data_IF_347464718190
#
_entry.id   IF_347464718190
#
_cell.length_a   1.000
_cell.length_b   1.000
_cell.length_c   1.000
_cell.angle_alpha   90.00
_cell.angle_beta   90.00
_cell.angle_gamma   90.00
#
_symmetry.space_group_name_H-M   'P 1'
#
loop_
_entity.id
_entity.type
_entity.pdbx_description
1 polymer ?
#
# COMPACT_ATOMS: atom_id res chain seq x y z
N UNK A 1 -19.55 27.02 -0.80
CA UNK A 1 -18.73 25.29 -0.75
C UNK A 1 -18.00 24.91 0.85
N UNK A 2 -18.36 24.42 1.52
CA UNK A 2 -18.02 23.89 3.06
C UNK A 2 -16.79 22.85 2.49
N UNK A 3 -15.72 23.26 3.10
CA UNK A 3 -14.52 22.13 3.21
C UNK A 3 -13.57 22.20 4.59
N UNK A 4 -14.86 22.24 5.38
CA UNK A 4 -14.58 21.36 6.40
C UNK A 4 -14.37 20.22 6.75
N UNK A 5 -14.01 19.79 7.53
CA UNK A 5 -13.95 17.81 7.94
C UNK A 5 -15.34 17.80 8.79
N UNK A 6 -15.67 17.06 8.85
CA UNK A 6 -17.00 15.99 9.22
C UNK A 6 -16.49 15.69 11.16
N UNK A 7 -17.06 15.63 11.68
CA UNK A 7 -16.76 15.10 12.58
C UNK A 7 -15.71 13.86 13.17
N UNK A 8 -16.34 13.10 12.20
CA UNK A 8 -15.69 11.60 11.85
C UNK A 8 -14.32 11.37 11.67
N UNK A 9 -14.46 12.61 10.32
CA UNK A 9 -13.21 12.93 9.44
C UNK A 9 -12.18 13.55 10.58
N UNK A 10 -12.49 14.47 11.29
CA UNK A 10 -11.87 15.22 12.21
C UNK A 10 -10.92 14.01 13.35
N UNK A 11 -12.01 12.90 14.10
CA UNK A 11 -11.50 11.81 14.67
C UNK A 11 -10.83 10.89 13.93
N UNK A 12 -10.69 10.96 13.01
CA UNK A 12 -10.12 9.63 11.70
C UNK A 12 -8.78 10.42 11.99
N UNK A 13 -8.72 11.61 11.98
CA UNK A 13 -7.56 13.04 11.67
C UNK A 13 -6.65 12.21 13.01
N UNK A 14 -7.55 12.60 14.07
CA UNK A 14 -6.78 12.74 15.10
C UNK A 14 -6.25 11.35 15.87
N UNK A 15 -7.09 9.71 15.77
CA UNK A 15 -6.73 8.82 15.65
C UNK A 15 -4.94 8.35 15.30
N UNK A 16 -5.14 8.71 13.77
CA UNK A 16 -4.45 8.66 12.96
C UNK A 16 -3.02 9.07 13.63
N UNK A 17 -3.20 10.33 13.79
CA UNK A 17 -1.96 11.10 14.60
C UNK A 17 -1.46 10.55 15.79
N UNK A 18 -2.26 10.19 17.07
CA UNK A 18 -2.37 9.51 17.99
C UNK A 18 -1.47 8.48 17.17
N UNK A 19 -2.34 7.26 16.50
CA UNK A 19 -0.91 5.71 16.37
C UNK A 19 -0.14 6.57 15.64
N UNK A 20 0.28 7.32 14.83
CA UNK A 20 1.58 7.65 13.76
C UNK A 20 3.20 8.05 15.13
N UNK A 21 2.66 8.77 15.97
CA UNK A 21 3.43 9.36 17.34
C UNK A 21 3.92 8.41 17.74
N UNK A 22 3.47 7.24 18.39
CA UNK A 22 3.29 6.27 18.44
C UNK A 22 4.00 5.09 17.91
N UNK A 23 4.06 4.64 17.37
CA UNK A 23 4.10 3.57 16.19
C UNK A 23 5.29 3.85 15.09
N UNK A 24 5.64 5.15 14.72
CA UNK A 24 6.01 5.41 13.58
C UNK A 24 7.50 6.35 14.21
N UNK A 25 6.69 7.59 14.58
CA UNK A 25 7.66 9.07 14.97
C UNK A 25 8.92 8.47 15.56
N UNK A 26 9.23 7.85 16.14
CA UNK A 26 10.26 7.43 17.20
C UNK A 26 11.53 6.69 15.67
N UNK A 27 11.09 6.20 14.99
CA UNK A 27 11.42 5.18 14.39
C UNK A 27 12.11 6.08 12.80
N UNK A 28 11.76 7.60 12.65
CA UNK A 28 11.46 7.96 11.75
C UNK A 28 13.20 8.45 11.17
N UNK A 29 13.61 8.69 12.06
CA UNK A 29 15.26 8.51 12.16
C UNK A 29 16.04 7.69 11.42
N UNK A 30 15.62 6.25 11.93
CA UNK A 30 16.47 4.82 11.39
C UNK A 30 15.75 4.18 10.15
N UNK A 31 14.71 4.76 9.95
CA UNK A 31 13.84 4.75 8.35
C UNK A 31 14.87 5.12 7.59
N UNK A 32 14.85 6.39 7.85
CA UNK A 32 15.76 7.51 6.29
C UNK A 32 16.87 6.64 6.73
N UNK A 33 17.68 6.67 7.93
CA UNK A 33 18.94 6.24 7.71
C UNK A 33 19.08 4.72 7.34
N UNK A 34 18.45 3.54 7.23
CA UNK A 34 18.16 2.24 6.97
C UNK A 34 17.54 1.91 5.95
N UNK A 35 16.32 2.71 5.77
CA UNK A 35 15.17 2.00 4.64
C UNK A 35 14.19 1.07 5.53
N UNK A 36 14.51 0.84 6.90
CA UNK A 36 13.78 -0.14 7.07
C UNK A 36 12.37 0.21 8.04
N UNK A 37 11.32 -0.13 7.41
CA UNK A 37 10.10 -0.21 8.31
C UNK A 37 9.88 -0.55 9.58
N UNK A 38 9.80 -0.51 11.06
CA UNK A 38 9.48 -1.50 11.73
C UNK A 38 8.67 -2.39 11.17
N UNK A 39 9.39 -3.06 11.51
CA UNK A 39 8.61 -5.18 11.15
C UNK A 39 6.87 -4.81 11.19
N UNK A 40 6.24 -4.48 12.34
CA UNK A 40 5.23 -4.63 13.35
C UNK A 40 4.61 -3.31 12.93
N UNK A 41 4.65 -2.70 12.16
CA UNK A 41 4.06 -1.72 11.70
C UNK A 41 2.79 -1.49 11.16
N UNK A 42 3.03 -1.65 10.06
CA UNK A 42 1.94 -2.68 9.04
C UNK A 42 0.93 -3.35 9.25
N UNK A 43 1.23 -4.32 10.66
CA UNK A 43 0.56 -5.38 11.27
C UNK A 43 -0.75 -4.05 12.23
N UNK A 44 -0.40 -3.21 12.95
CA UNK A 44 -0.70 -2.54 13.48
C UNK A 44 -1.90 -1.50 13.26
N UNK A 45 -1.46 -0.76 12.15
CA UNK A 45 -2.02 -0.20 10.64
C UNK A 45 -2.58 -0.61 10.49
N UNK A 46 -2.75 -1.89 10.06
CA UNK A 46 -4.38 -3.19 9.81
C UNK A 46 -5.31 -3.04 10.72
N UNK A 47 -4.61 -3.17 11.86
CA UNK A 47 -5.53 -3.43 12.85
C UNK A 47 -6.66 -2.69 13.49
N UNK A 48 -6.20 -1.40 13.33
CA UNK A 48 -6.78 0.28 13.24
C UNK A 48 -7.33 0.68 11.84
N UNK A 49 -7.36 -0.11 10.78
CA UNK A 49 -7.93 -0.14 9.41
C UNK A 49 -6.91 1.25 8.74
N UNK A 50 -6.19 1.84 9.09
CA UNK A 50 -5.56 3.35 8.14
C UNK A 50 -4.55 2.68 7.09
N UNK A 51 -4.02 1.27 7.37
CA UNK A 51 -3.29 0.78 5.64
C UNK A 51 -3.81 0.82 4.58
N UNK A 52 -5.20 0.05 4.83
CA UNK A 52 -5.77 -0.30 3.56
C UNK A 52 -7.15 0.49 3.21
N UNK A 53 -7.48 1.99 3.69
CA UNK A 53 -9.03 2.71 3.88
C UNK A 53 -10.05 1.75 2.91
N UNK A 54 -9.23 1.87 1.93
CA UNK A 54 -10.45 1.81 0.52
C UNK A 54 -10.90 0.24 0.53
N UNK A 55 -10.11 -0.77 1.27
CA UNK A 55 -11.01 -2.13 0.99
C UNK A 55 -12.18 -2.03 2.08
N UNK A 56 -12.84 -2.88 1.17
CA UNK A 56 -14.63 -2.91 1.61
C UNK A 56 -14.61 -3.85 2.70
N UNK A 57 -15.70 -3.77 3.73
CA UNK A 57 -15.63 -5.01 4.87
C UNK A 57 -15.95 -5.88 4.73
N UNK A 58 -16.58 -6.52 3.02
CA UNK A 58 -16.63 -7.89 2.50
C UNK A 58 -15.23 -8.82 2.97
N UNK A 59 -13.91 -7.78 2.58
CA UNK A 59 -13.14 -8.01 2.69
C UNK A 59 -12.17 -7.63 3.80
N UNK A 60 -12.26 -7.38 4.94
CA UNK A 60 -12.30 -6.89 6.43
C UNK A 60 -11.43 -6.04 6.11
N UNK A 61 -11.94 -5.10 5.18
CA UNK A 61 -10.88 -3.59 5.17
C UNK A 61 -12.24 -2.45 6.00
N UNK A 62 -12.19 -1.36 6.29
CA UNK A 62 -12.93 -0.28 7.03
C UNK A 62 -13.27 -0.08 5.89
N UNK A 63 -13.26 -0.02 4.42
CA UNK A 63 -14.61 0.55 3.40
C UNK A 63 -14.69 2.34 3.37
N UNK A 64 -13.31 2.99 3.79
CA UNK A 64 -13.13 4.20 3.93
C UNK A 64 -13.58 4.65 2.17
N UNK A 65 -13.87 6.23 2.33
CA UNK A 65 -13.56 7.38 1.50
C UNK A 65 -12.11 7.43 1.01
N UNK A 66 -12.46 7.96 -0.38
CA UNK A 66 -11.12 8.64 -0.82
C UNK A 66 -11.01 10.07 -0.33
N UNK A 67 -11.54 10.50 0.42
CA UNK A 67 -11.35 11.59 1.41
C UNK A 67 -10.83 11.19 2.67
N UNK A 68 -11.10 10.04 3.19
CA UNK A 68 -10.52 9.58 4.37
C UNK A 68 -8.85 9.01 4.05
N UNK A 69 -8.77 8.58 2.98
CA UNK A 69 -7.45 8.05 2.50
C UNK A 69 -6.55 8.88 2.01
N UNK A 70 -6.35 10.26 2.17
CA UNK A 70 -5.95 11.94 1.87
C UNK A 70 -5.68 12.18 3.47
N UNK A 71 -6.96 12.36 4.03
CA UNK A 71 -6.69 12.30 5.50
C UNK A 71 -5.44 11.27 6.07
N UNK A 72 -5.50 10.65 6.09
CA UNK A 72 -4.65 9.21 6.89
C UNK A 72 -3.05 9.83 5.96
N UNK A 73 -2.84 9.87 4.66
CA UNK A 73 -2.08 9.99 3.73
C UNK A 73 -1.34 11.32 4.25
N UNK A 74 -1.81 12.25 4.73
CA UNK A 74 -1.49 13.94 5.25
C UNK A 74 -0.57 13.76 6.74
N UNK A 75 -1.26 12.70 7.61
CA UNK A 75 -1.11 12.40 9.09
C UNK A 75 0.14 11.87 8.36
N UNK A 76 0.16 10.44 7.60
CA UNK A 76 1.91 10.17 7.46
C UNK A 76 2.47 10.76 7.11
N UNK A 77 2.40 11.96 5.94
CA UNK A 77 3.31 12.90 5.62
C UNK A 77 3.88 13.72 6.53
N UNK A 78 3.02 14.08 7.41
CA UNK A 78 3.58 14.94 8.96
C UNK A 78 4.89 14.74 9.92
N UNK A 79 4.78 13.05 9.55
CA UNK A 79 5.60 12.26 10.34
C UNK A 79 6.59 11.62 9.67
N UNK A 80 6.63 11.18 8.73
CA UNK A 80 7.80 10.62 7.68
C UNK A 80 7.89 11.39 6.97
N UNK A 81 9.32 12.10 6.87
CA UNK A 81 9.88 12.97 5.96
C UNK A 81 10.74 12.13 4.78
N UNK A 82 11.03 10.90 5.07
CA UNK A 82 11.45 10.23 4.55
C UNK A 82 10.79 9.61 3.09
N UNK A 83 9.62 10.38 3.08
CA UNK A 83 8.40 9.23 2.37
C UNK A 83 8.39 8.01 2.48
N UNK A 84 9.25 7.25 2.98
CA UNK A 84 9.32 5.58 2.99
C UNK A 84 8.06 5.11 3.35
N UNK A 85 7.57 5.35 4.38
CA UNK A 85 6.05 5.10 4.81
C UNK A 85 5.21 5.21 4.14
N UNK A 86 5.30 6.46 3.44
CA UNK A 86 4.10 7.30 2.55
C UNK A 86 4.24 6.58 1.10
N UNK A 87 5.45 5.93 0.68
CA UNK A 87 5.01 5.23 -0.40
C UNK A 87 4.75 4.06 -0.42
N UNK A 88 4.97 3.35 0.52
CA UNK A 88 4.35 2.03 0.82
C UNK A 88 2.62 1.92 1.19
N UNK A 89 2.27 3.03 1.99
CA UNK A 89 0.84 3.70 1.99
C UNK A 89 0.20 3.76 0.82
N UNK A 90 0.83 4.51 0.24
CA UNK A 90 0.22 4.60 -1.37
C UNK A 90 0.38 3.45 -2.46
N UNK A 91 1.28 3.13 -2.27
CA UNK A 91 1.05 1.63 -3.14
C UNK A 91 0.03 0.82 -2.69
N UNK A 92 -0.53 -0.03 -1.02
CA UNK A 92 -0.63 -0.44 -1.19
C UNK A 92 -2.07 -0.59 -1.11
N UNK A 93 -2.77 1.05 -0.57
CA UNK A 93 -4.11 1.50 -0.96
C UNK A 93 -4.31 0.99 -2.25
N UNK A 94 -3.37 2.09 -3.53
CA UNK A 94 -4.01 2.13 -4.47
C UNK A 94 -4.46 0.72 -5.49
N UNK A 95 -2.92 -0.34 -5.33
CA UNK A 95 -3.07 -1.70 -5.99
C UNK A 95 -4.10 -2.51 -5.26
N UNK A 96 -4.68 -2.52 -3.60
CA UNK A 96 -5.25 -3.01 -3.46
C UNK A 96 -7.00 -2.47 -3.93
N UNK A 97 -7.12 -1.18 -4.13
CA UNK A 97 -8.49 -0.85 -4.63
C UNK A 97 -8.38 -1.48 -6.24
N UNK A 98 -7.37 -1.48 -6.87
CA UNK A 98 -7.50 -1.98 -7.92
C UNK A 98 -7.44 -3.26 -8.87
N UNK A 99 -7.12 -4.16 -7.17
CA UNK A 99 -7.48 -5.57 -7.04
C UNK A 99 -8.60 -5.91 -6.76
N UNK A 100 -9.42 -4.92 -5.78
CA UNK A 100 -10.81 -5.02 -5.16
C UNK A 100 -11.54 -5.06 -6.52
N UNK A 101 -10.89 -4.07 -7.60
CA UNK A 101 -12.55 -3.61 -8.64
C UNK A 101 -12.44 -3.57 -9.71
N UNK A 102 -11.17 -4.90 -9.99
CA UNK A 102 -10.82 -5.48 -11.14
C UNK A 102 -10.70 -7.14 -11.73
N UNK A 103 -10.13 -6.92 -10.14
CA UNK A 103 -9.72 -8.69 -9.80
C UNK A 103 -10.80 -9.42 -9.95
N UNK A 104 -10.45 -11.02 -9.76
CA UNK A 104 -11.70 -12.44 -10.02
C UNK A 104 -12.41 -12.60 -8.50
N UNK A 105 -13.14 -12.54 -8.02
CA UNK A 105 -13.39 -12.86 -6.64
C UNK A 105 -12.70 -13.85 -6.10
N UNK A 106 -12.04 -14.64 -6.64
CA UNK A 106 -11.43 -15.89 -5.94
C UNK A 106 -9.93 -14.96 -5.11
N UNK A 107 -9.44 -14.05 -6.39
CA UNK A 107 -8.29 -13.80 -6.13
C UNK A 107 -8.46 -12.05 -5.08
N UNK A 108 -9.65 -11.80 -4.95
CA UNK A 108 -9.71 -10.61 -4.25
C UNK A 108 -10.16 -11.48 -2.79
N UNK A 109 -10.52 -12.24 -2.44
CA UNK A 109 -11.15 -13.42 -1.41
C UNK A 109 -9.80 -13.93 -0.67
N UNK A 110 -8.64 -14.44 -1.12
CA UNK A 110 -7.50 -14.80 -0.61
C UNK A 110 -6.95 -13.43 -0.36
N UNK A 111 -6.63 -12.87 -0.86
CA UNK A 111 -5.74 -11.48 -0.89
C UNK A 111 -6.03 -10.37 -0.03
N UNK A 112 -6.92 -9.89 -0.41
CA UNK A 112 -7.56 -8.63 0.44
C UNK A 112 -7.65 -8.66 1.89
N UNK A 113 -8.44 -9.69 1.95
CA UNK A 113 -7.87 -9.93 3.97
C UNK A 113 -6.71 -9.63 4.78
N UNK A 114 -6.09 -10.02 3.69
CA UNK A 114 -4.23 -9.89 4.12
C UNK A 114 -3.82 -8.82 3.90
N UNK A 115 -4.27 -8.30 3.05
CA UNK A 115 -3.79 -6.75 2.66
C UNK A 115 -4.48 -5.60 3.95
N UNK A 116 -5.60 -5.75 4.06
CA UNK A 116 -6.40 -5.19 5.14
C UNK A 116 -5.88 -4.92 6.42
N UNK A 117 -5.28 -6.05 6.83
CA UNK A 117 -4.84 -6.79 7.78
C UNK A 117 -3.38 -6.47 8.04
N UNK A 118 -2.48 -6.26 7.32
CA UNK A 118 -1.19 -5.23 7.04
C UNK A 118 -0.11 -6.59 7.10
N UNK A 119 -0.93 -7.99 6.78
CA UNK A 119 0.33 -9.11 6.79
C UNK A 119 0.94 -9.13 5.70
N UNK A 120 0.36 -9.00 4.64
CA UNK A 120 0.77 -8.73 3.03
C UNK A 120 0.44 -7.62 2.57
N UNK A 121 1.42 -7.35 1.50
CA UNK A 121 1.92 -5.95 0.25
C UNK A 121 1.61 -6.13 -0.57
N UNK A 122 0.78 -4.98 -1.26
CA UNK A 122 0.72 -4.93 -2.81
C UNK A 122 1.10 -3.54 -3.16
N UNK A 123 2.08 -4.08 -4.54
CA UNK A 123 2.86 -3.24 -5.61
C UNK A 123 2.61 -3.34 -6.64
N UNK A 124 3.40 -2.84 -7.40
CA UNK A 124 3.44 -2.83 -8.77
C UNK A 124 4.57 -2.95 -9.47
N UNK A 125 4.92 -3.59 -10.39
CA UNK A 125 6.35 -3.69 -10.93
C UNK A 125 6.22 -3.21 -12.43
N UNK A 126 6.45 -2.07 -12.80
CA UNK A 126 6.59 -1.73 -13.88
C UNK A 126 8.39 -1.04 -14.88
N UNK A 127 8.48 -0.06 -13.77
CA UNK A 127 10.04 0.46 -14.49
C UNK A 127 10.60 -1.04 -15.18
N UNK A 128 11.21 -0.78 -16.35
CA UNK A 128 12.59 -1.41 -16.52
C UNK A 128 13.43 -1.17 -16.90
N UNK A 129 14.60 -1.78 -17.18
CA UNK A 129 16.05 -1.47 -17.18
C UNK A 129 16.50 -0.27 -18.59
N UNK A 130 15.51 -0.34 -19.67
CA UNK A 130 15.00 0.50 -20.98
C UNK A 130 14.59 1.88 -20.93
N UNK A 131 13.51 1.93 -19.64
CA UNK A 131 13.18 3.32 -18.93
C UNK A 131 12.03 3.11 -17.95
N UNK A 132 10.99 3.89 -17.30
CA UNK A 132 10.07 3.86 -16.42
C UNK A 132 8.64 4.77 -16.97
N UNK A 133 8.96 6.34 -17.31
CA UNK A 133 8.09 6.71 -17.94
C UNK A 133 7.20 6.62 -19.36
N UNK A 134 8.46 6.23 -20.10
CA UNK A 134 7.90 5.05 -21.65
C UNK A 134 7.22 3.92 -21.29
N UNK A 135 6.06 3.78 -20.73
CA UNK A 135 5.42 3.15 -20.72
C UNK A 135 5.11 1.86 -22.00
N UNK A 136 4.98 2.80 -22.88
CA UNK A 136 4.41 2.76 -24.69
C UNK A 136 5.65 1.72 -24.84
N UNK A 137 6.72 1.73 -24.40
CA UNK A 137 7.74 0.58 -24.93
C UNK A 137 8.43 -0.09 -23.82
N UNK A 138 7.67 -0.72 -23.10
CA UNK A 138 7.48 -1.65 -22.42
C UNK A 138 8.13 -2.93 -23.13
N UNK A 139 9.05 -3.61 -22.89
CA UNK A 139 10.01 -4.75 -23.53
C UNK A 139 9.76 -6.02 -22.71
N UNK A 140 9.23 -6.43 -21.46
CA UNK A 140 8.21 -6.99 -20.85
C UNK A 140 7.53 -8.05 -21.48
N UNK A 141 7.65 -9.29 -21.68
CA UNK A 141 6.42 -9.76 -22.51
C UNK A 141 5.81 -11.25 -21.40
N UNK A 142 4.59 -11.23 -22.22
CA UNK A 142 3.94 -12.57 -21.48
C UNK A 142 3.22 -13.28 -22.59
N UNK A 143 3.17 -14.60 -22.62
CA UNK A 143 2.69 -15.63 -23.31
C UNK A 143 1.84 -16.58 -22.17
N UNK A 144 0.54 -16.33 -22.81
CA UNK A 144 -0.45 -17.87 -22.33
C UNK A 144 -0.12 -19.22 -23.00
N UNK A 145 -0.05 -19.70 -22.32
CA UNK A 145 0.17 -21.22 -22.41
C UNK A 145 0.21 -22.21 -21.11
N UNK A 146 -0.64 -23.60 -21.91
CA UNK A 146 -0.98 -24.33 -20.96
C UNK A 146 -1.95 -24.19 -19.24
N UNK A 147 -3.02 -22.85 -19.61
CA UNK A 147 -3.59 -22.05 -18.46
C UNK A 147 -2.79 -21.28 -17.60
N UNK A 148 -0.78 -20.97 -17.89
CA UNK A 148 -0.21 -20.80 -17.14
C UNK A 148 0.27 -19.20 -18.03
N UNK A 149 0.49 -18.26 -17.56
CA UNK A 149 1.33 -16.93 -18.23
C UNK A 149 3.01 -17.35 -18.24
N UNK A 150 3.57 -17.37 -19.29
CA UNK A 150 5.41 -17.03 -18.93
C UNK A 150 5.40 -15.59 -19.30
N UNK A 151 6.43 -15.59 -18.80
CA UNK A 151 6.62 -13.49 -18.35
C UNK A 151 8.46 -14.08 -18.67
N UNK A 152 8.73 -13.23 -19.83
CA UNK A 152 9.30 -13.30 -19.92
C UNK A 152 10.66 -11.49 -19.90
N UNK A 153 11.36 -11.33 -19.33
CA UNK A 153 11.67 -9.36 -19.34
C UNK A 153 11.99 -9.28 -17.45
N UNK A 154 12.60 -8.18 -17.32
CA UNK A 154 13.48 -7.63 -16.21
C UNK A 154 12.46 -6.27 -15.99
N UNK A 155 12.63 -6.20 -14.61
CA UNK A 155 12.08 -4.79 -13.57
C UNK A 155 12.70 -4.63 -12.88
N UNK A 156 12.83 -2.98 -12.61
CA UNK A 156 14.07 -2.67 -11.79
C UNK A 156 13.19 -1.65 -10.75
N UNK A 157 13.56 -1.01 -9.73
CA UNK A 157 13.12 -0.16 -8.91
C UNK A 157 11.94 -0.45 -8.08
N UNK A 158 11.45 -1.61 -7.63
CA UNK A 158 10.31 -2.26 -7.07
C UNK A 158 10.26 -2.31 -5.66
N UNK A 159 9.94 -1.56 -4.86
CA UNK A 159 9.02 -1.46 -4.50
C UNK A 159 8.73 -2.59 -3.38
N UNK A 160 9.03 -3.50 -2.10
CA UNK A 160 8.42 -4.53 -1.71
C UNK A 160 9.38 -5.84 -2.13
N UNK A 161 10.16 -5.33 -3.32
CA UNK A 161 9.95 -7.07 -4.27
C UNK A 161 11.51 -7.89 -3.41
N UNK A 162 12.26 -7.33 -2.29
CA UNK A 162 13.28 -7.99 -1.34
C UNK A 162 12.18 -8.67 -0.29
N UNK A 163 11.24 -8.07 0.19
CA UNK A 163 10.36 -8.81 1.07
C UNK A 163 9.69 -9.88 0.56
N UNK A 164 8.68 -9.56 -0.73
CA UNK A 164 8.38 -10.35 -1.15
C UNK A 164 8.97 -11.78 -1.43
N UNK A 165 10.12 -11.48 -1.89
CA UNK A 165 11.09 -12.79 -1.68
C UNK A 165 11.32 -13.42 -0.53
N UNK A 166 11.42 -13.00 0.78
CA UNK A 166 11.73 -13.43 1.62
C UNK A 166 10.84 -14.15 2.24
N UNK A 167 9.16 -13.55 2.19
CA UNK A 167 7.95 -14.30 2.67
C UNK A 167 7.15 -14.73 1.80
N UNK A 168 7.62 -15.06 0.40
CA UNK A 168 6.93 -16.29 -0.03
C UNK A 168 6.18 -15.52 -1.28
N UNK A 169 6.24 -14.12 -1.29
CA UNK A 169 5.06 -13.05 -2.51
C UNK A 169 5.44 -13.79 -3.68
#
# INVERSE_FOLDING_TARGET
MDFSFSDEQQLLRENTAEFLEKNLQPFVRSIDDNGEIPENFFKKAGEIGIISPLINGKYGGPGLSFMDSVIISEEIAKVDTSMATSVYYLLNTSWAYILQKYGKEELKGRILPDIANGNKFIGIASTEPSGGSDVANITTTGEIKDGKVISNGEKMYISGAVEARKNGG
#
